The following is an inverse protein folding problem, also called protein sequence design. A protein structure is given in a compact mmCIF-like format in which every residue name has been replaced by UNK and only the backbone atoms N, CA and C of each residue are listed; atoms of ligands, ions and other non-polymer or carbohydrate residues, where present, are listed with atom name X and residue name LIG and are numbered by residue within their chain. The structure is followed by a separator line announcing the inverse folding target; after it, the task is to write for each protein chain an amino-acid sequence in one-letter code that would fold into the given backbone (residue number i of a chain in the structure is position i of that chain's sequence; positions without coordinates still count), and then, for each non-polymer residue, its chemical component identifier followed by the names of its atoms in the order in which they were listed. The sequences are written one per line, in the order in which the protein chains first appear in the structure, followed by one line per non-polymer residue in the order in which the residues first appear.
data_IF_551194801787
#
_entry.id   IF_551194801787
#
_cell.length_a   1.000
_cell.length_b   1.000
_cell.length_c   1.000
_cell.angle_alpha   90.00
_cell.angle_beta   90.00
_cell.angle_gamma   90.00
#
_symmetry.space_group_name_H-M   'P 1'
#
loop_
_entity.id
_entity.type
_entity.pdbx_description
1 polymer ?
#
# COMPACT_ATOMS: atom_id res chain seq x y z
N UNK A 1 -17.15 16.26 -6.38
CA UNK A 1 -17.36 14.79 -6.51
C UNK A 1 -18.34 13.85 -5.21
N UNK A 2 -18.95 13.03 -5.91
CA UNK A 2 -19.90 12.31 -5.29
C UNK A 2 -20.02 12.19 -3.76
N UNK A 3 -20.74 13.04 -2.82
CA UNK A 3 -20.92 12.98 -1.30
C UNK A 3 -20.92 11.76 -0.51
N UNK A 4 -20.48 10.45 -1.69
CA UNK A 4 -20.87 9.17 -0.62
C UNK A 4 -19.80 7.83 -1.03
N UNK A 5 -18.75 8.23 -1.40
CA UNK A 5 -17.62 7.05 -1.66
C UNK A 5 -16.84 7.14 -0.46
N UNK A 6 -16.87 5.98 -0.07
CA UNK A 6 -15.76 5.51 1.06
C UNK A 6 -14.65 5.05 0.91
N UNK A 7 -13.12 5.15 1.07
CA UNK A 7 -12.21 4.17 0.45
C UNK A 7 -12.42 3.00 1.56
N UNK A 8 -11.94 1.79 0.84
CA UNK A 8 -12.14 0.46 1.50
C UNK A 8 -10.98 -0.28 0.98
N UNK A 9 -10.52 -1.22 1.45
CA UNK A 9 -9.28 -2.24 1.22
C UNK A 9 -10.03 -3.30 1.70
N UNK A 10 -10.10 -4.44 1.08
CA UNK A 10 -10.41 -5.54 1.50
C UNK A 10 -9.28 -6.88 1.13
N UNK A 11 -9.03 -7.59 1.85
CA UNK A 11 -7.64 -8.69 1.49
C UNK A 11 -8.77 -10.27 1.72
N UNK A 12 -8.18 -11.22 1.31
CA UNK A 12 -8.53 -12.10 1.45
C UNK A 12 -7.34 -13.83 1.62
N UNK A 13 -7.42 -14.90 2.18
CA UNK A 13 -7.25 -15.58 2.31
C UNK A 13 -5.29 -15.50 2.60
N UNK A 14 -4.03 -15.55 0.99
CA UNK A 14 -2.93 -15.60 1.58
C UNK A 14 -2.39 -13.97 1.82
N UNK A 15 -3.21 -13.16 1.60
CA UNK A 15 -2.43 -12.02 1.38
C UNK A 15 -2.58 -11.46 2.66
N UNK A 16 -3.88 -11.76 3.35
CA UNK A 16 -4.11 -11.49 4.91
C UNK A 16 -3.34 -11.59 6.34
N UNK A 17 -2.95 -13.19 5.91
CA UNK A 17 -1.83 -14.15 6.66
C UNK A 17 -0.51 -13.07 7.50
N UNK A 18 0.01 -12.35 6.60
CA UNK A 18 1.16 -11.33 6.66
C UNK A 18 0.92 -9.88 7.51
N UNK A 19 -0.04 -9.60 6.72
CA UNK A 19 -0.60 -8.01 7.72
C UNK A 19 -1.27 -8.38 8.66
N UNK A 20 -1.94 -9.49 9.29
CA UNK A 20 -2.07 -9.62 10.32
C UNK A 20 -1.11 -10.29 11.54
N UNK A 21 0.25 -10.55 10.69
CA UNK A 21 1.25 -10.70 11.71
C UNK A 21 2.09 -9.56 12.07
N UNK A 22 1.32 -8.50 11.36
CA UNK A 22 2.07 -7.06 11.81
C UNK A 22 1.74 -5.94 12.46
N UNK A 23 0.63 -6.68 13.15
CA UNK A 23 -0.24 -5.87 14.25
C UNK A 23 -0.76 -4.13 13.43
N UNK A 24 -1.31 -4.78 12.36
CA UNK A 24 -1.89 -3.47 11.61
C UNK A 24 -3.21 -2.98 12.58
N UNK A 25 -2.74 -2.10 12.70
CA UNK A 25 -4.13 -1.17 13.80
C UNK A 25 -4.68 0.49 12.97
N UNK A 26 -5.55 1.28 13.56
CA UNK A 26 -6.05 2.10 13.53
C UNK A 26 -5.51 3.40 13.40
N UNK A 27 -5.06 4.28 12.62
CA UNK A 27 -4.32 5.43 12.09
C UNK A 27 -3.18 4.77 11.47
N UNK A 28 -2.94 3.24 11.30
CA UNK A 28 -1.72 2.89 10.25
C UNK A 28 -2.38 3.71 8.75
N UNK A 29 -1.74 3.43 7.92
CA UNK A 29 -1.06 4.19 6.70
C UNK A 29 -0.76 3.26 5.59
N UNK A 30 -2.09 2.69 4.51
CA UNK A 30 -1.58 2.14 3.56
C UNK A 30 -1.46 3.15 2.55
N UNK A 31 0.00 2.52 1.87
CA UNK A 31 0.30 3.15 0.34
C UNK A 31 0.24 2.09 -0.61
N UNK A 32 -0.08 2.70 -1.51
CA UNK A 32 -0.82 1.84 -2.74
C UNK A 32 0.59 1.71 -4.01
N UNK A 33 0.80 1.20 -4.49
CA UNK A 33 1.84 1.55 -5.54
C UNK A 33 1.64 0.37 -6.87
N UNK A 34 2.02 0.72 -7.64
CA UNK A 34 2.16 -0.26 -9.04
C UNK A 34 3.78 -0.20 -9.98
N UNK A 35 3.78 -1.24 -10.51
CA UNK A 35 4.89 -0.92 -11.64
C UNK A 35 4.27 -0.45 -13.02
N UNK A 36 4.97 0.35 -13.69
CA UNK A 36 4.56 1.58 -14.24
C UNK A 36 5.87 1.52 -15.17
N UNK A 37 5.33 1.59 -17.17
CA UNK A 37 5.97 2.34 -17.72
C UNK A 37 5.68 3.09 -18.21
N UNK A 38 6.23 4.08 -18.65
CA UNK A 38 5.84 5.59 -19.37
C UNK A 38 5.13 5.28 -20.77
N UNK A 39 4.01 6.06 -20.92
CA UNK A 39 3.00 5.76 -22.02
C UNK A 39 3.31 6.88 -22.49
N UNK A 40 2.86 6.93 -24.18
CA UNK A 40 2.62 7.95 -24.67
C UNK A 40 1.45 7.82 -25.87
N UNK A 41 0.59 8.64 -26.18
CA UNK A 41 -0.34 8.87 -26.84
C UNK A 41 0.48 9.04 -28.85
N UNK A 42 -0.40 7.78 -29.54
CA UNK A 42 0.14 7.59 -31.05
C UNK A 42 -1.03 7.01 -31.45
N UNK A 43 -1.21 7.87 -32.26
CA UNK A 43 -2.62 7.46 -33.34
C UNK A 43 -3.91 7.21 -32.57
N UNK A 44 -4.06 7.86 -31.00
CA UNK A 44 -5.22 8.32 -30.36
C UNK A 44 -4.98 6.67 -29.46
N UNK A 45 -3.84 5.88 -29.38
CA UNK A 45 -3.77 4.78 -28.96
C UNK A 45 -2.42 4.68 -27.66
N UNK A 46 -2.78 4.74 -26.49
CA UNK A 46 -1.97 4.61 -25.23
C UNK A 46 -1.25 3.60 -25.79
N UNK A 47 0.33 3.88 -25.74
CA UNK A 47 1.07 2.21 -26.15
C UNK A 47 2.52 2.97 -25.51
N UNK A 48 3.05 1.84 -25.06
CA UNK A 48 4.34 2.25 -24.06
C UNK A 48 5.68 3.14 -25.37
N UNK A 49 6.17 4.17 -24.21
CA UNK A 49 7.30 4.56 -24.30
C UNK A 49 8.50 3.55 -24.90
N UNK A 50 8.79 3.03 -26.03
CA UNK A 50 9.98 2.72 -26.47
C UNK A 50 11.38 2.79 -25.35
N UNK A 51 11.47 4.20 -25.66
CA UNK A 51 12.79 4.47 -24.40
C UNK A 51 12.87 4.29 -23.25
N UNK A 52 11.59 4.02 -22.31
CA UNK A 52 11.23 3.55 -21.22
C UNK A 52 11.76 2.00 -20.90
N UNK A 53 13.20 1.71 -21.06
CA UNK A 53 13.32 0.39 -20.55
C UNK A 53 13.60 -0.38 -19.34
N UNK A 54 13.18 0.41 -18.51
CA UNK A 54 13.25 0.10 -17.03
C UNK A 54 11.98 -0.14 -16.24
N UNK A 55 11.03 1.02 -16.12
CA UNK A 55 9.68 0.78 -15.67
C UNK A 55 10.13 1.61 -13.89
N UNK A 56 9.25 1.55 -13.37
CA UNK A 56 9.05 2.03 -12.26
C UNK A 56 8.34 1.62 -11.22
N UNK A 57 8.31 1.43 -9.76
CA UNK A 57 7.16 1.93 -8.91
C UNK A 57 6.81 3.00 -8.70
N UNK A 58 5.43 2.96 -8.75
CA UNK A 58 4.68 4.27 -8.50
C UNK A 58 3.83 4.30 -7.25
N UNK A 59 3.73 5.18 -6.43
CA UNK A 59 2.85 5.31 -5.46
C UNK A 59 1.59 6.21 -6.13
N UNK A 60 0.17 5.53 -6.26
CA UNK A 60 -0.92 5.95 -6.72
C UNK A 60 -1.88 6.40 -5.91
N UNK A 61 -1.83 6.06 -4.51
CA UNK A 61 -2.93 6.14 -3.92
C UNK A 61 -2.24 5.36 -2.46
N UNK A 62 -3.71 6.12 -1.50
CA UNK A 62 -3.65 5.70 0.06
C UNK A 62 -4.65 5.69 0.73
N UNK A 63 -4.81 5.04 1.78
CA UNK A 63 -5.71 5.04 2.74
C UNK A 63 -5.14 4.82 4.37
N UNK A 64 -5.49 5.63 5.21
CA UNK A 64 -5.43 5.98 6.66
C UNK A 64 -6.50 5.28 6.70
N UNK A 65 -6.00 4.09 7.71
CA UNK A 65 -7.46 3.19 8.49
C UNK A 65 -7.79 3.88 9.27
N UNK A 66 -9.12 4.26 9.54
CA UNK A 66 -10.03 4.24 10.50
C UNK A 66 -10.51 3.51 11.41
N UNK A 67 -11.05 1.95 10.53
CA UNK A 67 -11.82 0.90 11.16
C UNK A 67 -10.90 -0.11 10.58
N UNK A 68 -10.92 -1.38 11.57
CA UNK A 68 -10.91 -2.87 11.04
C UNK A 68 -11.72 -3.57 11.15
N UNK A 69 -12.30 -4.07 10.09
CA UNK A 69 -12.90 -5.25 10.28
C UNK A 69 -12.62 -6.77 9.71
N UNK A 70 -12.87 -7.57 11.28
CA UNK A 70 -12.24 -9.43 10.75
C UNK A 70 -13.22 -9.73 11.90
N UNK A 71 -13.64 -11.56 11.16
CA UNK A 71 -14.31 -12.43 11.05
C UNK A 71 -14.99 -11.96 12.84
N UNK A 72 -14.06 -11.45 13.76
CA UNK A 72 -15.08 -11.56 14.83
C UNK A 72 -15.79 -10.39 15.47
N UNK A 73 -15.42 -9.20 14.51
CA UNK A 73 -16.77 -8.31 14.17
C UNK A 73 -17.45 -8.07 12.47
N UNK A 74 -17.75 -9.10 12.52
CA UNK A 74 -18.09 -8.81 10.76
C UNK A 74 -19.88 -8.43 10.74
N UNK A 75 -20.34 -8.66 11.76
CA UNK A 75 -22.08 -7.82 12.24
C UNK A 75 -21.71 -6.36 11.79
N UNK A 76 -20.20 -5.85 12.16
CA UNK A 76 -20.23 -4.17 11.91
C UNK A 76 -20.62 -3.78 10.59
N UNK A 77 -20.34 -4.85 9.61
CA UNK A 77 -20.72 -4.47 8.20
C UNK A 77 -22.13 -4.09 7.84
N UNK A 78 -23.10 -4.80 8.73
CA UNK A 78 -24.60 -4.60 8.82
C UNK A 78 -24.74 -3.29 8.99
N UNK A 79 -23.78 -2.32 9.52
CA UNK A 79 -24.32 -1.09 10.03
C UNK A 79 -23.61 0.17 9.27
N UNK A 80 -23.04 -0.49 8.01
CA UNK A 80 -22.40 0.39 6.70
C UNK A 80 -23.64 0.56 5.87
N UNK A 81 -24.54 1.61 5.74
CA UNK A 81 -25.33 2.00 4.96
C UNK A 81 -25.10 1.69 3.78
N UNK A 82 -23.92 2.56 3.50
CA UNK A 82 -23.42 2.29 1.82
C UNK A 82 -23.24 0.83 1.25
N UNK A 83 -22.79 0.31 2.20
CA UNK A 83 -22.30 -1.36 1.41
C UNK A 83 -23.23 -2.00 0.84
N UNK A 84 -24.74 -1.82 0.97
CA UNK A 84 -25.63 -2.93 0.69
C UNK A 84 -26.39 -1.97 -0.35
N UNK A 85 -25.85 -0.49 -0.56
CA UNK A 85 -25.76 0.14 -1.86
C UNK A 85 -25.54 -0.37 -3.32
N UNK A 86 -26.92 -0.81 -4.34
CA UNK A 86 -26.98 -1.53 -5.15
C UNK A 86 -25.76 -1.13 -6.07
N UNK A 87 -25.06 0.35 -6.10
CA UNK A 87 -24.22 1.16 -6.57
C UNK A 87 -22.77 0.42 -6.24
N UNK A 88 -22.44 -0.23 -5.13
CA UNK A 88 -21.10 -0.58 -4.74
C UNK A 88 -20.91 -2.34 -4.38
N UNK A 89 -21.19 -2.73 -5.40
CA UNK A 89 -20.38 -4.25 -5.11
C UNK A 89 -19.18 -4.44 -4.98
N UNK A 90 -19.04 -4.44 -3.82
CA UNK A 90 -17.24 -5.15 -3.59
C UNK A 90 -17.06 -6.82 -2.80
N UNK A 91 -17.09 -7.23 -3.63
CA UNK A 91 -16.29 -8.56 -3.32
C UNK A 91 -16.23 -8.95 -1.74
N UNK A 92 -15.34 -8.25 -1.24
CA UNK A 92 -14.90 -8.52 0.53
C UNK A 92 -16.33 -7.84 1.34
N UNK A 93 -17.34 -7.12 1.07
CA UNK A 93 -18.38 -6.92 1.84
C UNK A 93 -19.62 -8.36 1.60
N UNK A 94 -19.24 -9.18 0.78
CA UNK A 94 -20.29 -10.27 0.95
C UNK A 94 -20.03 -11.52 1.70
N UNK A 95 -21.07 -11.11 2.74
CA UNK A 95 -21.01 -11.88 4.17
C UNK A 95 -20.81 -13.24 3.92
N UNK A 96 -21.18 -13.81 2.78
CA UNK A 96 -20.60 -15.55 2.63
C UNK A 96 -19.38 -15.57 2.35
N UNK A 97 -18.68 -14.20 1.91
CA UNK A 97 -16.86 -14.70 2.23
C UNK A 97 -16.49 -14.61 3.69
N UNK A 98 -17.04 -14.20 4.99
CA UNK A 98 -16.79 -14.30 6.16
C UNK A 98 -17.61 -15.33 6.52
N UNK A 99 -17.46 -16.14 5.98
CA UNK A 99 -18.34 -17.61 6.85
C UNK A 99 -17.05 -18.52 6.10
N UNK A 100 -16.78 -19.95 7.48
CA UNK A 100 -16.43 -20.93 6.46
C UNK A 100 -17.33 -21.47 5.89
N UNK A 101 -16.50 -22.25 5.15
CA UNK A 101 -16.96 -22.94 3.57
C UNK A 101 -17.09 -24.73 3.75
N UNK A 102 -17.81 -25.26 4.09
CA UNK A 102 -17.70 -26.86 4.46
C UNK A 102 -17.89 -27.49 3.05
N UNK A 103 -17.29 -28.58 2.69
CA UNK A 103 -17.52 -29.40 1.12
C UNK A 103 -17.55 -31.19 2.16
N UNK A 104 -18.59 -31.54 1.56
CA UNK A 104 -18.40 -33.28 2.43
C UNK A 104 -18.43 -33.07 4.36
N UNK A 105 -19.01 -32.00 4.67
CA UNK A 105 -18.80 -31.80 6.08
C UNK A 105 -17.84 -31.63 6.62
N UNK A 106 -16.63 -31.31 6.19
CA UNK A 106 -15.12 -31.04 6.54
C UNK A 106 -14.90 -29.89 5.64
N UNK A 107 -14.41 -28.63 7.13
CA UNK A 107 -14.17 -27.29 6.76
C UNK A 107 -12.81 -27.09 5.27
N UNK A 108 -13.43 -26.69 4.34
CA UNK A 108 -12.47 -26.40 2.86
C UNK A 108 -12.09 -25.17 2.59
N UNK A 109 -12.52 -24.06 3.37
CA UNK A 109 -12.41 -22.92 3.77
C UNK A 109 -12.51 -22.07 5.24
N UNK A 110 -11.53 -21.79 5.63
CA UNK A 110 -11.69 -20.71 6.72
C UNK A 110 -11.91 -19.43 6.36
N UNK A 111 -13.39 -18.92 7.38
CA UNK A 111 -13.08 -17.50 6.86
C UNK A 111 -12.11 -16.59 7.38
N UNK A 112 -11.21 -15.69 6.96
CA UNK A 112 -10.08 -15.12 6.92
C UNK A 112 -10.40 -13.34 6.30
N UNK A 113 -11.33 -13.32 6.10
CA UNK A 113 -10.85 -11.91 5.03
C UNK A 113 -10.95 -10.74 6.35
N UNK A 114 -10.01 -9.78 5.60
CA UNK A 114 -10.24 -8.52 6.57
C UNK A 114 -10.63 -7.10 5.68
N UNK A 115 -10.97 -6.32 6.19
CA UNK A 115 -11.68 -4.85 5.72
C UNK A 115 -10.75 -4.18 6.37
N UNK A 116 -10.57 -3.43 5.90
CA UNK A 116 -9.83 -1.87 6.27
C UNK A 116 -10.70 -0.15 5.68
N UNK A 117 -11.15 0.00 6.69
CA UNK A 117 -12.03 1.15 6.36
C UNK A 117 -11.31 2.30 6.40
N UNK A 118 -11.32 3.17 5.58
CA UNK A 118 -10.60 4.81 5.65
C UNK A 118 -11.08 5.42 6.59
N UNK A 119 -10.14 6.51 7.25
CA UNK A 119 -10.88 7.51 8.18
C UNK A 119 -11.60 8.17 6.87
N UNK A 120 -12.64 9.04 7.57
CA UNK A 120 -13.27 10.24 6.69
C UNK A 120 -11.87 11.21 6.35
N UNK A 121 -11.20 11.87 7.11
CA UNK A 121 -10.01 12.87 7.50
C UNK A 121 -9.13 12.50 7.95
N UNK A 122 -7.58 12.96 7.45
CA UNK A 122 -6.22 12.44 8.23
C UNK A 122 -6.38 12.63 9.51
N UNK A 123 -5.58 11.99 10.25
CA UNK A 123 -5.42 12.13 11.78
C UNK A 123 -4.38 13.50 12.53
N UNK A 124 -4.01 13.31 11.41
CA UNK A 124 -2.55 14.75 11.26
C UNK A 124 -2.89 15.71 10.67
N UNK A 125 -4.10 16.23 9.46
CA UNK A 125 -4.45 17.31 8.58
C UNK A 125 -6.06 16.87 8.39
N UNK A 126 -6.80 17.66 8.84
CA UNK A 126 -8.35 17.61 8.85
C UNK A 126 -8.20 18.20 7.11
N UNK A 127 -7.40 18.78 6.67
CA UNK A 127 -7.94 19.72 4.76
C UNK A 127 -8.03 18.07 4.28
N UNK A 128 -7.30 17.16 4.52
CA UNK A 128 -7.16 16.20 3.42
C UNK A 128 -8.17 15.38 4.18
N UNK A 129 -8.73 14.29 2.81
CA UNK A 129 -9.71 13.29 3.20
C UNK A 129 -8.69 11.62 3.98
N UNK A 130 -9.34 10.98 4.42
CA UNK A 130 -8.27 9.67 5.13
C UNK A 130 -7.46 8.73 3.89
N UNK A 131 -8.17 8.69 2.85
CA UNK A 131 -7.65 8.12 1.84
C UNK A 131 -7.89 9.03 0.34
N UNK A 132 -7.06 8.53 -0.82
CA UNK A 132 -7.81 8.97 -1.97
C UNK A 132 -6.22 8.57 -3.43
N UNK A 133 -6.01 9.25 -4.25
CA UNK A 133 -5.58 8.59 -5.21
C UNK A 133 -4.79 10.17 -5.72
N UNK A 134 -3.10 9.80 -5.80
CA UNK A 134 -2.63 11.40 -6.26
C UNK A 134 -2.26 11.51 -8.03
N UNK A 135 -2.56 12.32 -8.18
CA UNK A 135 -1.76 12.91 -9.23
C UNK A 135 -0.18 12.79 -9.86
N UNK A 136 0.00 11.91 -10.76
CA UNK A 136 1.59 11.26 -11.12
C UNK A 136 2.07 12.90 -10.63
N UNK A 137 3.05 12.44 -10.12
CA UNK A 137 4.73 13.53 -9.90
C UNK A 137 6.06 12.67 -9.51
N UNK A 138 6.88 12.83 -9.99
CA UNK A 138 7.96 12.33 -9.94
C UNK A 138 8.20 11.87 -8.39
N UNK A 139 8.41 12.81 -7.71
CA UNK A 139 8.22 12.67 -5.87
C UNK A 139 7.50 11.39 -5.63
N UNK A 140 6.61 10.27 -6.50
CA UNK A 140 5.68 9.37 -6.21
C UNK A 140 6.32 8.13 -6.89
N UNK A 141 7.50 8.17 -7.47
CA UNK A 141 8.34 6.88 -7.98
C UNK A 141 9.48 6.40 -7.12
N UNK A 142 9.12 5.13 -6.39
CA UNK A 142 9.76 4.30 -5.20
C UNK A 142 10.60 3.90 -6.35
N UNK A 143 11.23 3.80 -7.15
CA UNK A 143 12.66 2.89 -7.91
C UNK A 143 13.52 3.97 -8.00
N UNK A 144 14.65 3.76 -6.98
CA UNK A 144 15.72 4.29 -7.57
C UNK A 144 16.38 4.76 -8.88
N UNK A 145 16.06 6.08 -9.71
CA UNK A 145 16.76 6.16 -11.02
C UNK A 145 17.58 6.47 -10.93
N UNK A 146 19.15 7.15 -9.63
CA UNK A 146 20.18 7.44 -10.46
C UNK A 146 20.73 6.69 -10.64
N UNK A 147 21.36 6.70 -11.64
CA UNK A 147 22.32 5.50 -12.42
C UNK A 147 23.73 5.23 -11.63
N UNK A 148 24.17 6.28 -10.51
CA UNK A 148 25.46 5.41 -9.70
C UNK A 148 24.81 4.83 -8.61
N UNK A 149 23.45 5.12 -8.30
CA UNK A 149 22.70 4.20 -6.86
C UNK A 149 21.84 2.82 -7.03
N UNK A 150 21.56 2.80 -8.71
CA UNK A 150 21.34 1.78 -9.10
C UNK A 150 21.35 1.49 -10.66
N UNK A 151 22.54 1.11 -10.70
CA UNK A 151 23.33 0.75 -12.27
C UNK A 151 22.49 -0.12 -13.19
N UNK A 152 22.18 -0.15 -14.22
CA UNK A 152 21.72 -1.04 -15.40
C UNK A 152 22.33 -2.06 -15.80
N UNK A 153 21.89 -3.02 -15.39
CA UNK A 153 22.12 -4.24 -16.12
C UNK A 153 22.80 -4.20 -17.48
N UNK A 154 23.38 -5.28 -17.90
CA UNK A 154 24.17 -5.46 -19.15
C UNK A 154 22.73 -5.27 -20.59
N UNK A 155 21.32 -5.09 -20.74
CA UNK A 155 19.94 -5.47 -20.82
C UNK A 155 20.17 -3.90 -21.04
N UNK A 156 20.26 -2.63 -19.75
CA UNK A 156 19.93 -1.98 -19.87
C UNK A 156 19.01 -1.59 -18.96
N UNK A 157 18.28 -2.31 -18.39
CA UNK A 157 17.54 -2.50 -17.04
C UNK A 157 18.06 -2.36 -15.63
N UNK A 158 17.33 -1.00 -14.74
CA UNK A 158 17.73 -0.46 -13.19
C UNK A 158 16.90 -1.79 -12.96
N UNK A 159 17.50 -2.18 -10.94
CA UNK A 159 16.94 -3.02 -10.53
C UNK A 159 15.43 -2.50 -9.66
N UNK A 160 14.40 -3.20 -10.19
CA UNK A 160 13.63 -3.19 -9.53
C UNK A 160 13.12 -2.71 -8.11
N UNK A 161 13.98 -3.70 -7.12
CA UNK A 161 14.00 -4.35 -5.58
C UNK A 161 14.75 -2.93 -5.09
N UNK A 162 15.91 -1.70 -6.15
CA UNK A 162 16.44 -0.75 -5.34
C UNK A 162 15.56 0.66 -5.41
N UNK A 163 14.61 0.83 -4.32
CA UNK A 163 14.08 2.13 -3.92
C UNK A 163 14.96 2.83 -3.11
N UNK A 164 14.13 4.69 -3.56
CA UNK A 164 14.64 5.43 -3.16
C UNK A 164 15.07 5.75 -1.43
N UNK A 165 16.56 5.58 -0.82
CA UNK A 165 16.32 5.64 0.27
C UNK A 165 16.03 6.75 1.34
N UNK A 166 16.15 7.95 0.50
CA UNK A 166 15.83 9.11 1.69
C UNK A 166 14.29 8.75 1.75
N UNK A 167 13.20 7.97 1.49
CA UNK A 167 12.01 7.81 2.14
C UNK A 167 11.15 6.88 2.74
N UNK A 168 12.30 6.05 2.90
CA UNK A 168 12.36 4.74 3.93
C UNK A 168 13.76 5.22 5.08
N UNK A 169 13.39 6.14 6.12
CA UNK A 169 14.66 6.45 7.08
C UNK A 169 14.99 4.88 8.09
N UNK A 170 15.86 4.67 7.98
CA UNK A 170 16.66 3.73 9.13
C UNK A 170 15.54 3.72 9.90
N UNK A 171 15.04 2.18 11.10
CA UNK A 171 14.06 2.17 11.89
C UNK A 171 12.52 2.61 11.64
N UNK A 172 12.33 3.51 10.67
CA UNK A 172 10.44 3.33 10.06
C UNK A 172 10.01 1.52 9.67
N UNK A 173 8.82 1.53 10.51
CA UNK A 173 8.29 0.23 10.60
C UNK A 173 7.36 0.17 9.88
N UNK A 174 7.84 -0.67 8.80
CA UNK A 174 7.29 -0.87 7.51
C UNK A 174 7.27 -2.00 6.94
N UNK A 175 5.75 -2.42 6.56
CA UNK A 175 5.45 -3.82 6.30
C UNK A 175 6.43 -4.50 5.31
N UNK A 176 6.59 -6.16 5.36
CA UNK A 176 7.72 -7.07 4.67
C UNK A 176 9.17 -6.17 5.32
N UNK A 177 9.73 -5.18 5.51
CA UNK A 177 10.92 -4.82 6.06
C UNK A 177 11.06 -4.83 7.66
N UNK A 178 11.33 -5.52 7.90
CA UNK A 178 11.66 -5.58 9.52
C UNK A 178 13.10 -5.68 9.75
N UNK A 179 14.03 -5.65 8.46
CA UNK A 179 15.09 -6.26 8.85
C UNK A 179 16.65 -5.26 8.37
N UNK A 180 17.67 -4.75 8.95
CA UNK A 180 18.30 -3.68 8.96
C UNK A 180 19.31 -3.91 7.22
N UNK A 181 18.83 -5.38 6.66
CA UNK A 181 19.44 -5.54 5.16
C UNK A 181 18.63 -4.95 4.27
N UNK A 182 17.50 -3.98 4.69
CA UNK A 182 16.98 -3.58 3.63
C UNK A 182 17.38 -1.70 3.66
N UNK A 183 18.65 -1.71 4.75
CA UNK A 183 19.56 -0.36 4.46
C UNK A 183 20.89 -0.71 4.36
N UNK A 184 21.21 -1.67 4.73
CA UNK A 184 22.94 -2.08 5.03
C UNK A 184 23.06 -3.37 4.29
N UNK A 185 24.43 -3.51 3.16
CA UNK A 185 25.30 -4.61 3.28
C UNK A 185 25.45 -5.31 4.16
N UNK A 186 25.86 -6.60 3.41
CA UNK A 186 26.14 -7.79 4.30
C UNK A 186 27.94 -7.41 5.10
N UNK A 187 28.50 -6.43 4.33
CA UNK A 187 29.90 -5.49 5.29
C UNK A 187 29.74 -4.72 5.97
N UNK A 188 27.76 -4.55 6.75
CA UNK A 188 27.62 -3.39 7.63
C UNK A 188 27.55 -1.91 6.69
N UNK A 189 27.89 -1.80 5.53
CA UNK A 189 27.84 -0.80 5.01
C UNK A 189 26.73 -0.41 4.80
N UNK A 190 26.46 1.25 5.01
CA UNK A 190 25.06 1.75 4.43
C UNK A 190 24.81 1.43 2.72
N UNK A 191 23.43 1.06 2.54
CA UNK A 191 23.28 1.05 0.88
C UNK A 191 22.94 2.28 0.69
N UNK A 192 23.07 2.69 -1.17
CA UNK A 192 22.79 3.58 -1.45
C UNK A 192 21.26 3.74 -1.92
N UNK A 193 20.03 2.91 -1.55
CA UNK A 193 19.04 2.46 -1.96
C UNK A 193 18.13 1.79 -0.84
N UNK A 194 17.65 1.71 -0.48
CA UNK A 194 16.69 1.38 -0.10
C UNK A 194 16.13 -0.23 -0.71
N UNK A 195 16.84 -1.14 0.00
CA UNK A 195 16.62 -2.50 -0.62
C UNK A 195 15.12 -3.35 -0.35
N UNK A 196 14.41 -3.03 -1.57
CA UNK A 196 12.84 -3.90 -1.16
C UNK A 196 12.77 -5.43 -1.24
N UNK A 197 11.80 -6.19 -0.55
CA UNK A 197 11.79 -7.08 -0.20
C UNK A 197 9.94 -7.77 -0.72
N UNK A 198 9.53 -6.03 -0.96
CA UNK A 198 8.07 -6.64 -0.75
C UNK A 198 7.37 -7.46 -1.98
N UNK A 199 6.76 -8.30 -2.11
CA UNK A 199 5.77 -9.23 -2.61
C UNK A 199 4.41 -8.57 -3.48
N UNK A 200 4.18 -7.47 -2.94
CA UNK A 200 2.93 -6.64 -2.77
C UNK A 200 2.84 -5.83 -3.78
N UNK A 201 1.79 -4.71 -3.66
CA UNK A 201 1.17 -3.48 -4.61
C UNK A 201 1.21 -2.78 -2.99
N UNK A 202 1.06 -2.91 -2.33
CA UNK A 202 0.69 -2.36 -0.71
C UNK A 202 2.30 -2.13 0.20
N UNK A 203 2.39 -1.20 1.02
CA UNK A 203 3.34 -1.50 2.38
C UNK A 203 1.83 -0.43 3.31
N UNK A 204 2.41 -1.11 4.57
CA UNK A 204 1.63 -0.34 5.52
C UNK A 204 2.90 0.68 6.52
N UNK A 205 2.80 1.86 6.80
CA UNK A 205 3.30 2.24 7.81
C UNK A 205 2.94 2.66 8.76
N UNK A 206 3.55 2.01 9.82
CA UNK A 206 2.80 1.91 11.30
C UNK A 206 2.69 3.19 11.91
N UNK A 207 1.82 3.64 12.88
CA UNK A 207 1.76 5.35 13.32
C UNK A 207 1.78 4.73 14.80
N UNK A 208 2.38 4.28 14.74
CA UNK A 208 2.51 3.95 16.80
C UNK A 208 3.35 5.40 17.16
N UNK A 209 2.77 5.76 18.52
CA UNK A 209 3.12 7.61 19.16
C UNK A 209 4.59 6.85 19.51
N UNK A 210 5.01 6.48 19.94
CA UNK A 210 6.53 6.57 20.55
C UNK A 210 7.71 6.68 19.65
N UNK A 211 7.22 7.71 18.60
CA UNK A 211 8.56 7.98 17.67
C UNK A 211 7.49 9.64 17.20
N UNK A 212 7.81 10.78 18.32
CA UNK A 212 7.31 11.78 17.99
C UNK A 212 7.99 12.11 16.48
N UNK A 213 8.89 12.01 16.10
CA UNK A 213 9.80 12.12 14.59
C UNK A 213 8.96 11.09 13.80
N UNK A 214 8.47 9.82 13.55
CA UNK A 214 7.97 9.27 13.05
C UNK A 214 6.26 9.91 12.69
N UNK A 215 5.97 10.70 13.22
CA UNK A 215 4.43 11.24 12.95
C UNK A 215 4.78 12.36 12.02
N UNK A 216 5.64 13.22 12.03
CA UNK A 216 6.02 14.50 11.51
C UNK A 216 6.52 14.12 9.87
N UNK A 217 7.07 12.45 9.88
CA UNK A 217 7.72 11.91 8.46
C UNK A 217 6.60 11.26 7.86
N UNK A 218 5.14 11.27 8.58
CA UNK A 218 4.21 10.85 7.27
C UNK A 218 3.58 11.84 7.10
N UNK A 219 3.09 12.47 7.93
CA UNK A 219 2.20 14.32 7.61
C UNK A 219 3.09 14.84 6.08
N UNK A 220 4.60 14.80 6.44
CA UNK A 220 5.43 15.39 5.26
C UNK A 220 5.58 14.52 4.08
N UNK A 221 4.96 12.89 4.20
CA UNK A 221 4.79 12.05 3.72
C UNK A 221 4.19 12.40 2.20
N UNK A 222 2.59 12.19 2.85
CA UNK A 222 1.39 12.89 2.29
C UNK A 222 1.62 14.38 1.54
N UNK A 223 1.68 15.22 2.46
CA UNK A 223 1.45 16.46 2.18
C UNK A 223 3.07 16.46 0.57
N UNK A 224 3.99 15.99 1.00
CA UNK A 224 5.08 16.62 -0.46
C UNK A 224 4.21 15.51 -1.22
N UNK A 225 3.33 14.31 -1.51
CA UNK A 225 2.66 13.19 -2.25
C UNK A 225 1.45 14.33 -2.80
N UNK A 226 0.61 15.11 -1.85
CA UNK A 226 -0.66 15.54 -2.00
C UNK A 226 -0.53 17.00 -3.03
#
# INVERSE_FOLDING_TARGET
GGSNWKGVFGQDNSSSGHLKNQNVSEDDLFLFYGWYRKTKIENGCLIYDKSDLSGRHIIFGYLQIGKIIIEQNKDEIKKLDWVYSRTHPHPHLNVKLWTNKYRNGKLWRKANNILYIARDILSWNSDYAGWGVFKFDKKLILTETDILKNPPNKYGKQNRSYWKKYRFPYGMKISYHPNRSCWFGDDGEELPYFKTKSPGQEYVISNHKDLEKSSYQYADLVLELS
#
